data_IF_840713679689
#
_entry.id   IF_840713679689
#
_cell.length_a   1.000
_cell.length_b   1.000
_cell.length_c   1.000
_cell.angle_alpha   90.00
_cell.angle_beta   90.00
_cell.angle_gamma   90.00
#
_symmetry.space_group_name_H-M   'P 1'
#
loop_
_entity.id
_entity.type
_entity.pdbx_description
1 polymer ?
#
# COMPACT_ATOMS: atom_id res chain seq x y z
N UNK A 1 19.21 4.17 -11.91
CA UNK A 1 18.48 3.11 -11.20
C UNK A 1 18.71 3.83 -9.79
N UNK A 2 17.62 4.49 -9.40
CA UNK A 2 17.92 4.85 -7.87
C UNK A 2 18.29 3.86 -6.84
N UNK A 3 17.80 2.54 -6.77
CA UNK A 3 17.84 1.28 -6.49
C UNK A 3 17.15 -0.11 -7.28
N UNK A 4 17.46 -0.88 -6.72
CA UNK A 4 16.76 -2.33 -7.67
C UNK A 4 15.50 -2.01 -7.26
N UNK A 5 14.51 -2.21 -8.04
CA UNK A 5 13.16 -2.48 -7.95
C UNK A 5 12.56 -1.09 -7.94
N UNK A 6 13.31 0.27 -7.92
CA UNK A 6 12.73 1.77 -7.46
C UNK A 6 13.12 2.40 -8.59
N UNK A 7 12.08 2.99 -9.11
CA UNK A 7 11.99 3.70 -10.45
C UNK A 7 11.35 5.49 -10.15
N UNK A 8 12.07 6.15 -10.81
CA UNK A 8 11.73 7.60 -11.16
C UNK A 8 11.04 7.45 -13.08
N UNK A 9 9.48 8.25 -12.17
CA UNK A 9 8.41 8.03 -13.80
C UNK A 9 8.97 9.34 -13.97
N UNK A 10 9.58 9.53 -15.45
CA UNK A 10 9.56 10.36 -15.97
C UNK A 10 8.38 11.12 -16.80
N UNK A 11 8.48 12.82 -16.78
CA UNK A 11 7.28 13.04 -17.41
C UNK A 11 6.43 12.41 -18.47
N UNK A 12 6.93 12.01 -19.41
CA UNK A 12 6.15 11.45 -20.07
C UNK A 12 5.57 9.85 -19.90
N UNK A 13 6.46 9.21 -18.98
CA UNK A 13 6.10 8.03 -18.28
C UNK A 13 4.97 8.15 -17.46
N UNK A 14 4.81 9.70 -16.60
CA UNK A 14 3.63 9.95 -15.78
C UNK A 14 3.07 10.45 -16.64
N UNK A 15 2.66 10.56 -17.24
CA UNK A 15 1.22 11.47 -18.30
C UNK A 15 0.73 10.31 -18.76
N UNK A 16 1.60 8.98 -19.03
CA UNK A 16 1.01 7.38 -19.63
C UNK A 16 0.24 6.59 -18.10
N UNK A 17 1.22 6.76 -17.28
CA UNK A 17 1.08 6.36 -15.78
C UNK A 17 -0.49 6.59 -15.45
N UNK A 18 -1.02 8.47 -15.25
CA UNK A 18 -2.11 8.83 -15.33
C UNK A 18 -3.76 8.58 -15.97
N UNK A 19 -2.87 8.33 -17.11
CA UNK A 19 -4.11 7.82 -18.33
C UNK A 19 -4.79 6.74 -17.58
N UNK A 20 -3.26 6.05 -17.52
CA UNK A 20 -3.90 4.18 -16.84
C UNK A 20 -4.90 4.42 -15.57
N UNK A 21 -4.20 4.93 -14.58
CA UNK A 21 -4.98 5.53 -13.25
C UNK A 21 -6.41 5.89 -13.78
N UNK A 22 -6.68 7.06 -14.09
CA UNK A 22 -7.77 7.34 -14.89
C UNK A 22 -8.97 6.27 -15.23
N UNK A 23 -8.57 5.33 -16.06
CA UNK A 23 -9.48 4.32 -16.69
C UNK A 23 -9.94 3.70 -15.31
N UNK A 24 -9.02 2.96 -14.70
CA UNK A 24 -9.59 2.37 -13.05
C UNK A 24 -10.48 2.73 -12.67
N UNK A 25 -9.75 3.86 -12.06
CA UNK A 25 -11.08 4.93 -11.51
C UNK A 25 -12.17 5.08 -12.07
N UNK A 26 -12.20 5.06 -13.31
CA UNK A 26 -13.45 5.63 -14.05
C UNK A 26 -14.79 4.41 -14.14
N UNK A 27 -14.24 3.33 -14.34
CA UNK A 27 -14.57 2.08 -14.07
C UNK A 27 -14.71 1.71 -12.71
N UNK A 28 -14.23 1.55 -11.87
CA UNK A 28 -14.18 1.22 -10.58
C UNK A 28 -15.52 2.05 -9.77
N UNK A 29 -15.54 3.55 -10.13
CA UNK A 29 -16.89 4.75 -9.94
C UNK A 29 -18.07 4.02 -10.66
N UNK A 30 -18.24 3.30 -12.04
CA UNK A 30 -19.17 3.00 -12.57
C UNK A 30 -19.98 1.73 -11.74
N UNK A 31 -18.96 1.25 -11.21
CA UNK A 31 -19.18 0.02 -10.74
C UNK A 31 -19.91 -0.16 -9.42
N UNK A 32 -19.66 1.28 -8.46
CA UNK A 32 -20.49 1.96 -7.12
C UNK A 32 -19.46 1.44 -6.20
N UNK A 33 -17.72 1.32 -6.40
CA UNK A 33 -17.05 1.52 -5.71
C UNK A 33 -16.64 2.77 -4.99
N UNK A 34 -16.72 2.75 -4.04
CA UNK A 34 -15.82 4.33 -3.07
C UNK A 34 -14.21 4.13 -3.29
N UNK A 35 -13.72 5.26 -3.44
CA UNK A 35 -12.54 5.35 -3.61
C UNK A 35 -12.22 6.11 -2.43
N UNK A 36 -10.97 5.35 -1.61
CA UNK A 36 -10.54 5.80 -0.19
C UNK A 36 -8.75 5.77 -0.77
N UNK A 37 -8.09 6.74 0.52
CA UNK A 37 -6.57 6.24 0.30
C UNK A 37 -6.08 6.34 1.76
N UNK A 38 -5.53 5.52 1.71
CA UNK A 38 -5.52 4.69 3.07
C UNK A 38 -3.59 5.18 3.07
N UNK A 39 -2.94 5.18 4.85
CA UNK A 39 -1.74 5.04 5.10
C UNK A 39 -0.48 3.89 4.28
N UNK A 40 0.41 4.13 3.77
CA UNK A 40 1.31 3.16 3.47
C UNK A 40 2.05 2.51 4.29
N UNK A 41 2.05 3.58 5.41
CA UNK A 41 2.94 2.93 6.71
C UNK A 41 1.76 2.24 7.76
N UNK A 42 1.85 1.27 7.91
CA UNK A 42 0.68 0.55 8.76
C UNK A 42 1.05 -0.08 9.81
N UNK A 43 0.32 -0.54 11.12
CA UNK A 43 0.96 -0.34 12.70
C UNK A 43 1.34 -2.06 12.90
N UNK A 44 2.38 -2.36 13.12
CA UNK A 44 1.93 -3.88 13.39
C UNK A 44 1.68 -4.94 14.03
N UNK A 45 0.86 -4.45 14.68
CA UNK A 45 -0.26 -4.83 15.43
C UNK A 45 -1.69 -5.12 14.46
N UNK A 46 -2.17 -4.86 13.84
CA UNK A 46 -2.62 -4.98 12.63
C UNK A 46 -2.31 -6.23 11.93
N UNK A 47 -1.16 -6.52 11.94
CA UNK A 47 -0.29 -7.52 11.02
C UNK A 47 -0.38 -8.90 12.21
N UNK A 48 -0.39 -8.69 13.19
CA UNK A 48 -0.26 -9.72 14.04
C UNK A 48 -1.58 -10.17 14.52
N UNK A 49 -2.56 -9.35 14.98
CA UNK A 49 -4.10 -9.99 14.74
C UNK A 49 -4.65 -10.96 13.47
N UNK A 50 -4.13 -10.39 12.56
CA UNK A 50 -4.39 -11.49 11.33
C UNK A 50 -3.50 -12.47 11.00
N UNK A 51 -2.81 -12.51 12.10
CA UNK A 51 -1.13 -13.47 11.86
C UNK A 51 -0.18 -13.26 10.49
N UNK A 52 -0.63 -12.49 9.59
CA UNK A 52 -0.12 -12.07 8.31
C UNK A 52 1.24 -11.90 8.61
N UNK A 53 1.63 -11.02 9.76
CA UNK A 53 2.96 -10.55 10.55
C UNK A 53 3.92 -11.27 10.38
N UNK A 54 3.62 -12.73 10.79
CA UNK A 54 4.50 -13.80 10.56
C UNK A 54 4.59 -14.76 9.00
N UNK A 55 3.77 -14.80 8.61
CA UNK A 55 3.05 -15.70 6.93
C UNK A 55 3.22 -15.35 5.90
N UNK A 56 3.56 -13.93 5.94
CA UNK A 56 3.94 -12.91 4.83
C UNK A 56 5.79 -13.18 4.75
N UNK A 57 6.52 -13.94 5.64
CA UNK A 57 7.64 -13.94 5.68
C UNK A 57 8.39 -12.69 5.27
N UNK A 58 9.31 -12.63 4.59
CA UNK A 58 11.05 -11.73 4.00
C UNK A 58 10.25 -10.58 3.31
N UNK A 59 9.75 -10.78 2.50
CA UNK A 59 8.96 -9.83 1.79
C UNK A 59 8.39 -8.43 2.40
N UNK A 60 7.63 -8.94 3.41
CA UNK A 60 7.20 -8.20 4.12
C UNK A 60 8.31 -7.07 4.82
N UNK A 61 8.21 -5.95 4.61
CA UNK A 61 8.98 -5.09 5.14
C UNK A 61 8.82 -4.21 6.21
N UNK A 62 9.41 -4.27 7.25
CA UNK A 62 9.13 -4.64 8.68
C UNK A 62 10.13 -2.97 9.42
N UNK A 63 9.70 -2.08 9.92
CA UNK A 63 10.30 -1.39 10.47
C UNK A 63 10.32 -0.55 11.70
N UNK A 64 10.95 0.27 12.35
CA UNK A 64 10.26 0.27 14.37
C UNK A 64 10.64 2.00 14.03
N UNK A 65 9.38 2.33 14.47
CA UNK A 65 9.47 4.53 14.47
C UNK A 65 10.58 4.73 15.54
N UNK A 66 10.98 5.77 15.68
CA UNK A 66 11.63 6.52 16.95
C UNK A 66 11.49 6.35 18.58
N UNK A 67 10.35 5.80 18.41
CA UNK A 67 9.46 5.03 20.11
C UNK A 67 9.64 3.58 20.14
N UNK A 68 10.55 3.01 19.10
CA UNK A 68 10.60 1.35 19.07
C UNK A 68 9.26 0.68 18.83
N UNK A 69 7.92 1.41 18.18
CA UNK A 69 6.73 0.73 17.84
C UNK A 69 6.88 0.02 16.17
N UNK A 70 6.45 -1.33 16.31
CA UNK A 70 6.47 -1.89 15.11
C UNK A 70 5.52 -1.59 14.27
N UNK A 71 6.43 -1.14 13.08
CA UNK A 71 5.63 -0.86 11.42
C UNK A 71 5.95 -1.76 10.13
N UNK A 72 4.69 -2.06 9.61
CA UNK A 72 5.38 -2.39 8.00
C UNK A 72 5.10 -1.32 6.89
N UNK A 73 6.00 -1.09 5.66
CA UNK A 73 5.17 -0.30 4.32
C UNK A 73 4.23 -1.93 4.21
N UNK A 74 2.64 -0.94 4.09
CA UNK A 74 1.90 -2.36 3.77
C UNK A 74 2.32 -2.95 2.54
N UNK A 75 2.18 -4.19 1.85
CA UNK A 75 1.98 -4.78 0.58
C UNK A 75 0.84 -4.43 0.05
N UNK A 76 -0.24 -4.85 0.93
CA UNK A 76 -1.72 -4.00 0.60
C UNK A 76 -2.29 -4.32 1.70
N UNK A 77 -3.76 -3.72 1.96
CA UNK A 77 -4.42 -2.95 2.82
C UNK A 77 -5.76 -3.71 2.98
N UNK A 78 -5.57 -5.17 3.12
CA UNK A 78 -6.94 -5.80 4.06
C UNK A 78 -6.66 -5.92 5.38
N UNK A 79 -6.11 -5.93 6.16
CA UNK A 79 -6.04 -5.58 7.70
C UNK A 79 -6.37 -3.80 8.23
N UNK A 80 -6.02 -3.27 7.34
CA UNK A 80 -6.28 -1.66 7.09
C UNK A 80 -7.75 -1.09 7.03
N UNK A 81 -8.68 -1.98 6.01
CA UNK A 81 -9.88 -1.64 5.82
C UNK A 81 -11.00 -2.61 6.66
N UNK A 82 -10.39 -3.59 7.18
CA UNK A 82 -11.50 -4.19 7.73
C UNK A 82 -11.17 -3.49 9.49
N UNK A 83 -10.21 -2.92 9.84
CA UNK A 83 -10.19 -1.97 11.11
C UNK A 83 -11.33 -0.81 11.10
N UNK A 84 -11.12 -0.42 9.54
CA UNK A 84 -11.71 1.25 9.28
C UNK A 84 -13.23 0.61 9.28
N UNK A 85 -13.99 -0.29 8.94
CA UNK A 85 -15.35 -0.49 8.87
C UNK A 85 -15.89 -1.61 9.91
#
# INVERSE_FOLDING_TARGET
PLASGLYTWLPTGLKVLRKVEQIVREEMDKSGALEVSMPVVQPGDLWQESERWEQYGPELLRFNDRGDRPFVLGPTHEEVITDLA
#
